data_IF_638431567851
#
_entry.id   IF_638431567851
#
_cell.length_a   1.000
_cell.length_b   1.000
_cell.length_c   1.000
_cell.angle_alpha   90.00
_cell.angle_beta   90.00
_cell.angle_gamma   90.00
#
_symmetry.space_group_name_H-M   'P 1'
#
loop_
_entity.id
_entity.type
_entity.pdbx_description
1 polymer ?
#
# COMPACT_ATOMS: atom_id res chain seq x y z
N UNK A 1 -62.03 -19.71 -21.63
CA UNK A 1 -62.09 -18.19 -21.43
C UNK A 1 -60.62 -17.68 -22.17
N UNK A 2 -60.82 -17.07 -23.09
CA UNK A 2 -59.78 -16.72 -23.75
C UNK A 2 -59.05 -15.42 -23.29
N UNK A 3 -57.87 -15.32 -23.29
CA UNK A 3 -57.68 -13.45 -22.45
C UNK A 3 -56.52 -13.28 -23.91
N UNK A 4 -57.01 -12.22 -24.40
CA UNK A 4 -57.03 -11.70 -25.28
C UNK A 4 -55.88 -10.41 -25.43
N UNK A 5 -54.78 -10.70 -25.80
CA UNK A 5 -53.08 -9.89 -25.33
C UNK A 5 -53.62 -8.82 -26.63
N UNK A 6 -53.57 -7.58 -25.86
CA UNK A 6 -53.27 -6.28 -26.56
C UNK A 6 -51.69 -5.75 -27.20
N UNK A 7 -52.01 -5.75 -28.16
CA UNK A 7 -50.56 -5.19 -29.38
C UNK A 7 -51.00 -4.16 -28.95
N UNK A 8 -50.04 -2.58 -28.42
CA UNK A 8 -50.11 -1.34 -28.43
C UNK A 8 -49.08 -1.24 -30.04
N UNK A 9 -49.47 -1.20 -31.28
CA UNK A 9 -48.47 -0.53 -31.97
C UNK A 9 -48.42 0.85 -32.46
N UNK A 10 -46.91 1.26 -31.84
CA UNK A 10 -46.57 2.99 -31.91
C UNK A 10 -46.00 3.52 -33.27
N UNK A 11 -47.13 4.28 -34.41
CA UNK A 11 -46.49 3.86 -35.63
C UNK A 11 -45.90 5.38 -34.85
N UNK A 12 -44.31 5.78 -35.45
CA UNK A 12 -43.61 6.84 -35.61
C UNK A 12 -43.61 7.74 -37.37
N UNK A 13 -44.81 8.42 -36.64
CA UNK A 13 -45.04 9.71 -38.39
C UNK A 13 -43.18 10.51 -38.11
N UNK A 14 -42.36 9.96 -39.40
CA UNK A 14 -41.55 10.23 -40.49
C UNK A 14 -41.96 11.55 -41.07
N UNK A 15 -41.30 13.02 -40.16
CA UNK A 15 -41.34 13.92 -40.71
C UNK A 15 -40.27 14.40 -41.47
N UNK A 16 -40.20 15.00 -43.14
CA UNK A 16 -38.48 15.01 -44.05
C UNK A 16 -38.34 16.50 -43.14
N UNK A 17 -36.87 16.47 -43.26
CA UNK A 17 -35.92 17.32 -43.48
C UNK A 17 -35.81 18.83 -42.98
N UNK A 18 -35.13 18.40 -41.77
CA UNK A 18 -33.51 19.62 -41.88
C UNK A 18 -32.43 18.85 -41.66
N UNK A 19 -31.32 18.69 -43.21
CA UNK A 19 -30.11 18.50 -42.55
C UNK A 19 -29.72 19.45 -41.17
N UNK A 20 -29.32 18.93 -40.58
CA UNK A 20 -28.29 19.52 -39.42
C UNK A 20 -26.55 19.19 -39.66
N UNK A 21 -26.13 20.05 -40.33
CA UNK A 21 -24.45 20.06 -40.07
C UNK A 21 -24.31 19.51 -39.28
N UNK A 22 -23.02 18.16 -39.53
CA UNK A 22 -23.07 17.34 -38.56
C UNK A 22 -22.17 17.71 -37.30
N UNK A 23 -22.02 17.46 -36.41
CA UNK A 23 -21.64 17.43 -35.23
C UNK A 23 -20.59 16.27 -35.16
N UNK A 24 -19.53 16.54 -34.96
CA UNK A 24 -18.53 15.70 -34.56
C UNK A 24 -19.15 14.57 -33.61
N UNK A 25 -19.13 13.26 -33.93
CA UNK A 25 -19.18 12.08 -33.76
C UNK A 25 -18.09 12.28 -32.44
N UNK A 26 -18.59 12.51 -31.08
CA UNK A 26 -17.88 11.98 -30.02
C UNK A 26 -16.86 10.87 -30.33
N UNK A 27 -15.89 10.76 -30.54
CA UNK A 27 -15.00 9.86 -30.23
C UNK A 27 -14.98 9.38 -29.13
N UNK A 28 -15.21 7.99 -28.75
CA UNK A 28 -15.22 7.60 -27.40
C UNK A 28 -13.69 7.89 -26.71
N UNK A 29 -13.93 8.19 -25.66
CA UNK A 29 -12.79 8.09 -25.00
C UNK A 29 -11.73 7.34 -25.03
N UNK A 30 -10.26 7.63 -24.88
CA UNK A 30 -9.03 6.48 -24.89
C UNK A 30 -9.13 5.80 -23.77
N UNK A 31 -8.31 5.18 -23.55
CA UNK A 31 -8.45 4.65 -21.95
C UNK A 31 -7.26 5.69 -21.04
N UNK A 32 -6.45 6.23 -21.56
CA UNK A 32 -5.74 7.08 -21.19
C UNK A 32 -6.49 8.64 -21.13
N UNK A 33 -7.15 8.82 -21.74
CA UNK A 33 -8.14 10.06 -21.37
C UNK A 33 -9.48 9.32 -19.90
N UNK A 34 -9.93 8.51 -20.01
CA UNK A 34 -10.43 7.80 -19.30
C UNK A 34 -9.68 8.04 -17.69
N UNK A 35 -8.43 7.54 -17.78
CA UNK A 35 -8.04 7.76 -16.63
C UNK A 35 -7.34 8.93 -16.42
N UNK A 36 -7.19 10.05 -17.21
CA UNK A 36 -6.84 11.17 -16.51
C UNK A 36 -8.27 11.62 -15.82
N UNK A 37 -9.07 11.44 -16.12
CA UNK A 37 -10.56 11.97 -16.07
C UNK A 37 -10.77 10.77 -14.40
N UNK A 38 -10.51 10.53 -14.21
CA UNK A 38 -10.84 9.26 -12.75
C UNK A 38 -9.45 10.20 -11.89
N UNK A 39 -8.17 10.14 -12.92
CA UNK A 39 -7.38 11.22 -11.46
C UNK A 39 -7.57 12.18 -11.37
N UNK A 40 -8.75 12.91 -11.68
CA UNK A 40 -9.25 14.21 -11.62
C UNK A 40 -10.11 14.31 -10.89
N UNK A 41 -10.73 13.15 -10.63
CA UNK A 41 -11.97 12.84 -9.35
C UNK A 41 -11.19 12.62 -8.15
N UNK A 42 -9.88 12.33 -8.29
CA UNK A 42 -9.95 12.26 -6.89
C UNK A 42 -8.81 13.70 -6.76
N UNK A 43 -9.40 14.18 -5.41
CA UNK A 43 -9.04 15.85 -4.80
C UNK A 43 -8.84 15.44 -3.59
N UNK A 44 -7.15 15.25 -2.99
CA UNK A 44 -7.10 15.29 -1.23
C UNK A 44 -7.66 17.10 -0.69
N UNK A 45 -7.80 18.08 -1.52
CA UNK A 45 -7.71 19.03 -0.97
C UNK A 45 -9.53 19.80 -0.64
N UNK A 46 -10.49 18.76 -0.74
CA UNK A 46 -11.45 19.41 -0.14
C UNK A 46 -11.93 19.32 1.55
N UNK A 47 -10.53 19.20 2.19
CA UNK A 47 -10.68 19.10 3.43
C UNK A 47 -9.96 20.30 4.05
N UNK A 48 -11.07 21.42 3.85
CA UNK A 48 -10.72 22.88 4.02
C UNK A 48 -11.02 23.19 5.47
N UNK A 49 -9.85 23.12 6.60
CA UNK A 49 -10.08 23.25 7.60
C UNK A 49 -11.36 24.05 9.19
N UNK A 50 -12.49 23.00 8.22
CA UNK A 50 -13.29 23.52 9.49
C UNK A 50 -13.66 22.60 11.11
N UNK A 51 -13.18 23.06 12.08
CA UNK A 51 -13.42 22.67 13.14
C UNK A 51 -14.56 21.75 13.20
N UNK A 52 -14.50 20.22 13.16
CA UNK A 52 -15.22 19.11 12.84
C UNK A 52 -16.05 18.80 14.01
N UNK A 53 -17.01 18.46 14.54
CA UNK A 53 -17.24 17.15 16.03
C UNK A 53 -16.76 16.33 15.52
N UNK A 54 -16.55 15.40 16.38
CA UNK A 54 -16.20 13.98 16.27
C UNK A 54 -17.22 13.18 15.48
N UNK A 55 -18.79 13.78 15.45
CA UNK A 55 -19.23 13.14 14.90
C UNK A 55 -19.95 13.19 13.31
N UNK A 56 -19.56 14.58 12.94
CA UNK A 56 -19.16 15.24 11.39
C UNK A 56 -17.59 14.63 11.30
N UNK A 57 -16.57 14.43 12.03
CA UNK A 57 -15.45 14.22 11.61
C UNK A 57 -15.49 12.38 10.86
N UNK A 58 -16.46 11.73 11.74
CA UNK A 58 -16.98 10.51 11.29
C UNK A 58 -17.30 10.43 10.23
N UNK A 59 -19.00 10.99 9.94
CA UNK A 59 -19.55 11.43 8.68
C UNK A 59 -18.65 11.70 7.17
N UNK A 60 -17.74 12.73 7.82
CA UNK A 60 -17.25 13.01 6.62
C UNK A 60 -15.96 11.89 6.05
N UNK A 61 -15.28 11.33 7.13
CA UNK A 61 -14.53 10.04 6.59
C UNK A 61 -15.44 9.01 5.86
N UNK A 62 -16.47 8.50 6.55
CA UNK A 62 -17.14 7.66 6.17
C UNK A 62 -17.28 7.75 4.50
N UNK A 63 -17.86 9.07 4.26
CA UNK A 63 -18.11 9.75 2.70
C UNK A 63 -16.54 9.40 2.07
N UNK A 64 -15.71 10.45 2.57
CA UNK A 64 -14.21 9.84 1.88
C UNK A 64 -14.26 8.65 1.75
N UNK A 65 -14.38 7.60 2.39
CA UNK A 65 -14.26 6.31 2.10
C UNK A 65 -14.91 5.66 1.07
N UNK A 66 -16.52 5.92 0.86
CA UNK A 66 -17.28 5.30 -0.19
C UNK A 66 -16.85 6.02 -1.19
N UNK A 67 -16.12 6.73 -1.32
CA UNK A 67 -16.09 8.09 -2.86
C UNK A 67 -14.53 7.66 -3.12
N UNK A 68 -13.91 7.07 -2.44
CA UNK A 68 -12.44 6.43 -2.52
C UNK A 68 -12.48 4.62 -3.27
N UNK A 69 -13.44 4.09 -2.73
CA UNK A 69 -14.05 2.68 -2.82
C UNK A 69 -14.66 2.19 -3.77
N UNK A 70 -15.45 3.51 -4.12
CA UNK A 70 -16.09 3.91 -5.89
C UNK A 70 -14.70 4.52 -6.86
N UNK A 71 -14.43 4.96 -6.69
CA UNK A 71 -13.07 5.38 -7.43
C UNK A 71 -11.92 3.94 -7.81
N UNK A 72 -11.98 3.92 -7.33
CA UNK A 72 -11.06 2.03 -6.99
C UNK A 72 -11.47 0.98 -7.58
N UNK A 73 -13.10 1.25 -7.70
CA UNK A 73 -13.76 0.20 -8.53
C UNK A 73 -13.70 0.99 -10.13
N UNK A 74 -13.78 1.91 -10.01
CA UNK A 74 -13.66 2.42 -11.75
C UNK A 74 -12.20 2.23 -12.19
N UNK A 75 -11.06 2.84 -11.62
CA UNK A 75 -9.96 2.04 -12.07
C UNK A 75 -9.71 0.93 -12.14
N UNK A 76 -10.51 -0.02 -11.24
CA UNK A 76 -10.56 -1.68 -11.92
C UNK A 76 -11.20 -2.35 -13.14
N UNK A 77 -11.98 -1.52 -13.16
CA UNK A 77 -13.14 -1.56 -14.62
C UNK A 77 -12.36 -1.20 -15.62
N UNK A 78 -11.09 -0.41 -15.61
CA UNK A 78 -10.68 0.60 -16.85
C UNK A 78 -9.38 -0.51 -17.04
N UNK A 79 -9.12 -0.84 -16.27
CA UNK A 79 -7.99 -1.85 -16.42
C UNK A 79 -8.40 -3.22 -17.14
N UNK A 80 -9.69 -4.41 -16.21
CA UNK A 80 -10.45 -4.87 -16.99
C UNK A 80 -11.10 -4.75 -18.50
N UNK A 81 -11.57 -3.66 -18.81
CA UNK A 81 -11.52 -3.22 -19.86
C UNK A 81 -10.64 -3.17 -21.03
N UNK A 82 -9.20 -3.31 -20.85
CA UNK A 82 -8.33 -2.62 -21.60
C UNK A 82 -7.32 -3.09 -20.72
N UNK A 83 -6.80 -4.59 -20.97
CA UNK A 83 -5.61 -5.45 -19.87
C UNK A 83 -4.49 -5.16 -20.93
N UNK A 84 -4.79 -5.09 -22.46
CA UNK A 84 -3.22 -4.91 -22.89
C UNK A 84 -3.10 -3.26 -23.04
N UNK A 85 -3.72 -2.42 -22.57
CA UNK A 85 -3.49 -1.38 -22.94
C UNK A 85 -2.00 -0.39 -21.53
N UNK A 86 -1.18 0.23 -22.03
CA UNK A 86 -0.38 0.49 -21.25
C UNK A 86 -0.39 1.30 -20.48
N UNK A 87 -2.10 1.83 -20.39
CA UNK A 87 -2.46 2.34 -18.79
C UNK A 87 -3.39 1.42 -17.96
N UNK A 88 -3.01 0.16 -18.01
CA UNK A 88 -3.92 -1.01 -17.41
C UNK A 88 -2.97 -1.33 -15.90
N UNK A 89 -2.12 -1.20 -16.40
CA UNK A 89 -0.62 -1.26 -14.65
C UNK A 89 -1.03 -0.02 -13.80
N UNK A 90 -1.48 1.13 -14.42
CA UNK A 90 -0.90 2.20 -13.79
C UNK A 90 -2.42 2.51 -13.19
N UNK A 91 -3.77 2.03 -13.93
CA UNK A 91 -5.13 2.10 -13.06
C UNK A 91 -5.37 0.97 -12.55
N UNK A 92 -4.52 -0.22 -12.26
CA UNK A 92 -4.55 -1.07 -11.31
C UNK A 92 -3.63 -0.45 -9.53
N UNK A 93 -2.82 -0.09 -9.82
CA UNK A 93 -1.90 0.83 -9.34
C UNK A 93 -2.76 1.79 -8.06
N UNK A 94 -3.50 2.45 -8.85
CA UNK A 94 -4.45 3.76 -8.59
C UNK A 94 -5.70 2.71 -7.49
N UNK A 95 -6.43 1.49 -8.35
CA UNK A 95 -6.95 1.08 -7.19
C UNK A 95 -6.39 0.68 -6.22
N UNK A 96 -5.34 0.00 -6.22
CA UNK A 96 -4.49 0.13 -4.62
C UNK A 96 -4.60 1.03 -4.03
N UNK A 97 -4.10 2.21 -4.34
CA UNK A 97 -4.22 3.52 -3.98
C UNK A 97 -5.08 3.99 -2.99
N UNK A 98 -6.55 3.62 -3.61
CA UNK A 98 -7.34 4.44 -3.05
C UNK A 98 -7.64 3.62 -1.96
N UNK A 99 -7.80 2.54 -1.85
CA UNK A 99 -8.50 1.56 -0.88
C UNK A 99 -6.97 0.98 0.08
N UNK A 100 -5.94 1.70 0.26
CA UNK A 100 -4.91 1.16 0.92
C UNK A 100 -4.20 2.57 2.26
N UNK A 101 -5.19 3.65 2.05
CA UNK A 101 -4.72 4.58 2.71
C UNK A 101 -4.98 4.94 3.94
N UNK A 102 -5.90 3.97 4.75
CA UNK A 102 -6.02 3.94 6.49
C UNK A 102 -6.85 2.89 6.91
N UNK A 103 -6.32 2.02 7.59
CA UNK A 103 -6.97 0.64 8.20
C UNK A 103 -8.63 2.09 8.77
N UNK A 104 -9.96 1.05 8.23
CA UNK A 104 -11.13 1.58 8.86
C UNK A 104 -12.15 0.42 9.20
N UNK A 105 -12.74 0.60 9.97
CA UNK A 105 -13.97 -0.55 10.49
C UNK A 105 -14.69 -0.76 9.47
N UNK A 106 -14.55 -2.28 9.78
CA UNK A 106 -14.85 -3.37 8.39
C UNK A 106 -16.08 -3.27 8.25
N UNK A 107 -17.02 -2.21 9.07
CA UNK A 107 -18.63 -2.25 9.11
C UNK A 107 -19.07 -1.07 8.14
N UNK A 108 -17.99 -0.11 7.77
CA UNK A 108 -17.85 0.82 6.78
C UNK A 108 -17.38 0.55 5.65
N UNK A 109 -16.72 -0.50 5.37
CA UNK A 109 -15.72 -0.64 4.10
C UNK A 109 -16.67 -2.30 3.62
N UNK A 110 -16.71 -3.18 4.40
CA UNK A 110 -16.73 -4.51 3.55
C UNK A 110 -15.59 -5.12 3.14
N UNK A 111 -15.98 -6.28 2.82
CA UNK A 111 -14.40 -6.93 2.06
C UNK A 111 -13.99 -5.86 1.07
N UNK A 112 -12.69 -5.73 0.92
CA UNK A 112 -11.97 -5.12 -0.06
C UNK A 112 -11.80 -5.96 -1.26
N UNK A 113 -12.94 -6.25 -1.66
CA UNK A 113 -12.49 -7.40 -3.30
C UNK A 113 -12.13 -6.11 -4.36
N UNK A 114 -11.82 -4.98 -4.11
CA UNK A 114 -11.29 -4.57 -5.45
C UNK A 114 -9.81 -4.07 -5.11
N UNK A 115 -8.93 -4.32 -3.78
CA UNK A 115 -7.79 -4.58 -3.77
C UNK A 115 -7.39 -5.99 -3.91
N UNK A 116 -7.77 -7.07 -3.19
CA UNK A 116 -7.60 -8.03 -3.81
C UNK A 116 -7.44 -8.75 -5.13
N UNK A 117 -8.77 -7.87 -5.95
CA UNK A 117 -8.38 -8.37 -7.66
C UNK A 117 -7.74 -7.53 -8.24
N UNK A 118 -7.20 -6.26 -8.03
CA UNK A 118 -5.88 -5.42 -8.51
C UNK A 118 -4.66 -6.28 -8.55
N UNK A 119 -4.72 -6.76 -6.75
CA UNK A 119 -3.12 -7.21 -6.85
C UNK A 119 -3.52 -8.60 -7.56
N UNK A 120 -4.83 -9.49 -7.93
CA UNK A 120 -5.12 -11.03 -8.88
C UNK A 120 -4.40 -10.45 -10.02
N UNK A 121 -4.73 -9.36 -11.04
CA UNK A 121 -4.40 -8.73 -11.68
C UNK A 121 -3.58 -8.07 -12.40
N UNK A 122 -2.76 -7.79 -11.51
CA UNK A 122 -1.26 -7.26 -11.49
C UNK A 122 -0.42 -8.67 -11.59
N UNK A 123 -0.01 -9.42 -10.51
CA UNK A 123 0.18 -10.43 -10.32
C UNK A 123 0.52 -11.54 -11.77
N UNK A 124 -1.32 -11.55 -12.34
CA UNK A 124 -1.54 -12.35 -13.53
C UNK A 124 -0.68 -11.90 -14.77
N UNK A 125 -0.86 -10.72 -14.84
CA UNK A 125 -0.67 -9.62 -16.77
C UNK A 125 0.21 -9.11 -16.15
N UNK A 126 1.08 -8.10 -15.33
CA UNK A 126 1.96 -7.14 -15.63
C UNK A 126 3.11 -7.31 -14.42
N UNK A 127 2.95 -8.48 -13.58
CA UNK A 127 4.08 -9.31 -12.78
C UNK A 127 5.61 -8.85 -13.10
N UNK A 128 5.49 -9.14 -14.39
CA UNK A 128 6.91 -8.78 -15.34
C UNK A 128 7.31 -7.37 -15.53
N UNK A 129 6.52 -6.56 -15.00
CA UNK A 129 6.85 -4.71 -15.39
C UNK A 129 7.64 -4.18 -14.71
N UNK A 130 8.46 -3.39 -14.99
CA UNK A 130 9.69 -2.12 -14.36
C UNK A 130 9.06 -1.56 -13.74
N UNK A 131 8.22 -1.34 -13.27
CA UNK A 131 6.97 -0.20 -12.97
C UNK A 131 6.77 -0.21 -11.51
N UNK A 132 6.50 -1.50 -11.13
CA UNK A 132 6.18 -2.75 -9.66
C UNK A 132 7.10 -1.75 -8.60
N UNK A 133 8.12 -0.98 -8.93
CA UNK A 133 9.04 -0.96 -7.50
C UNK A 133 7.98 0.30 -6.51
N UNK A 134 7.61 1.42 -6.79
CA UNK A 134 6.93 2.63 -6.12
C UNK A 134 5.76 1.18 -5.29
N UNK A 135 4.96 0.51 -5.90
CA UNK A 135 4.03 -0.16 -5.43
C UNK A 135 4.89 -1.38 -4.42
N UNK A 136 5.80 -1.89 -4.81
CA UNK A 136 6.51 -2.55 -3.49
C UNK A 136 6.88 -2.04 -2.16
N UNK A 137 7.55 -0.02 -2.71
CA UNK A 137 7.52 0.41 -1.59
C UNK A 137 6.25 0.57 -0.35
N UNK A 138 5.34 0.86 -1.68
CA UNK A 138 4.18 1.40 -0.64
C UNK A 138 3.38 0.21 0.43
N UNK A 139 3.50 -1.01 -0.12
CA UNK A 139 2.78 -2.16 0.18
C UNK A 139 3.86 -2.36 1.83
N UNK A 140 5.16 -2.18 1.69
CA UNK A 140 5.87 -2.70 2.97
C UNK A 140 5.41 -2.19 4.30
N UNK A 141 4.65 -1.03 4.31
CA UNK A 141 3.75 -0.40 5.46
C UNK A 141 2.39 -1.00 5.48
N UNK A 142 2.04 -1.75 4.94
CA UNK A 142 0.71 -2.43 5.09
C UNK A 142 0.67 -3.35 6.21
N UNK A 143 -0.09 -4.66 6.54
CA UNK A 143 -0.36 -5.45 7.08
C UNK A 143 -0.96 -6.89 6.56
N UNK A 144 -1.54 -6.32 4.91
CA UNK A 144 -2.70 -7.29 4.32
C UNK A 144 -1.70 -8.55 3.75
N UNK A 145 -2.25 -9.82 3.90
CA UNK A 145 -2.17 -10.98 3.69
C UNK A 145 -1.07 -10.97 1.80
N UNK A 146 -2.12 -9.84 0.83
CA UNK A 146 -2.31 -9.56 -0.56
C UNK A 146 -0.62 -9.34 -0.46
N UNK A 147 -0.54 -8.25 0.44
CA UNK A 147 0.63 -7.45 0.02
C UNK A 147 2.24 -8.78 0.36
N UNK A 148 2.47 -9.10 0.93
CA UNK A 148 3.33 -10.16 1.53
C UNK A 148 3.64 -11.52 -0.10
N UNK A 149 2.05 -11.63 -0.15
CA UNK A 149 2.25 -12.50 -1.17
C UNK A 149 2.64 -12.04 -2.96
N UNK A 150 2.03 -10.60 -2.88
CA UNK A 150 2.72 -9.88 -4.33
C UNK A 150 4.03 -9.50 -3.75
N UNK A 151 4.52 -8.97 -2.93
CA UNK A 151 6.42 -8.61 -2.92
C UNK A 151 7.55 -9.95 -3.23
N UNK A 152 6.66 -11.36 -2.74
CA UNK A 152 7.17 -12.62 -2.34
C UNK A 152 7.60 -13.42 -3.81
N UNK A 153 6.13 -12.59 -4.86
CA UNK A 153 5.73 -12.98 -6.39
C UNK A 153 6.32 -12.28 -7.05
N UNK A 154 6.53 -10.98 -7.32
CA UNK A 154 7.70 -9.73 -7.92
C UNK A 154 9.43 -10.34 -7.39
N UNK A 155 9.57 -10.38 -6.29
CA UNK A 155 10.99 -11.09 -5.96
C UNK A 155 11.29 -12.35 -6.71
N UNK A 156 10.69 -13.17 -7.27
CA UNK A 156 10.62 -14.71 -7.96
C UNK A 156 10.08 -14.43 -9.28
N UNK A 157 9.24 -13.53 -9.60
CA UNK A 157 9.37 -13.90 -11.29
C UNK A 157 9.62 -12.12 -12.41
N UNK A 158 9.76 -11.41 -11.33
CA UNK A 158 10.13 -10.07 -12.16
C UNK A 158 11.71 -10.46 -12.94
N UNK A 159 11.62 -10.26 -14.19
CA UNK A 159 13.26 -9.59 -14.56
C UNK A 159 13.76 -9.14 -14.63
N UNK A 160 13.16 -7.73 -13.93
CA UNK A 160 14.04 -6.75 -13.69
C UNK A 160 14.69 -6.76 -12.30
N UNK A 161 16.20 -6.55 -12.25
CA UNK A 161 17.03 -6.82 -11.25
C UNK A 161 16.83 -5.94 -10.04
N UNK A 162 16.42 -4.24 -10.26
CA UNK A 162 16.47 -3.15 -9.55
C UNK A 162 14.35 -3.93 -8.75
N UNK A 163 14.04 -3.92 -9.80
CA UNK A 163 12.53 -4.42 -8.99
C UNK A 163 12.66 -5.70 -7.82
N UNK A 164 13.06 -6.56 -8.49
CA UNK A 164 13.59 -7.64 -7.67
C UNK A 164 14.07 -7.31 -6.03
N UNK A 165 15.06 -6.30 -6.39
CA UNK A 165 15.79 -5.89 -5.26
C UNK A 165 14.59 -4.96 -4.46
N UNK A 166 13.90 -4.00 -4.99
CA UNK A 166 13.39 -3.33 -4.27
C UNK A 166 12.10 -4.27 -3.54
N UNK A 167 11.93 -5.22 -4.16
CA UNK A 167 10.69 -6.35 -3.76
C UNK A 167 11.37 -7.24 -2.31
N UNK A 168 12.42 -7.19 -2.52
CA UNK A 168 13.15 -8.15 -1.53
C UNK A 168 14.06 -7.36 -0.03
N UNK A 169 13.38 -5.70 -0.42
CA UNK A 169 14.16 -4.81 0.78
C UNK A 169 12.63 -4.54 1.29
N UNK A 170 11.38 -4.51 0.01
CA UNK A 170 10.08 -3.86 0.81
C UNK A 170 9.05 -5.02 1.44
N UNK A 171 9.81 -6.85 1.35
CA UNK A 171 9.61 -7.73 2.18
C UNK A 171 9.90 -7.65 3.31
N UNK A 172 11.36 -7.59 3.30
CA UNK A 172 12.28 -6.85 4.94
C UNK A 172 11.24 -6.31 5.63
N UNK A 173 10.87 -5.14 5.29
CA UNK A 173 10.02 -4.10 6.06
C UNK A 173 8.96 -4.76 6.28
N UNK A 174 8.64 -5.34 5.67
CA UNK A 174 7.17 -5.59 5.64
C UNK A 174 6.86 -6.75 6.66
N UNK A 175 7.37 -7.74 6.65
CA UNK A 175 7.66 -8.88 7.42
C UNK A 175 8.23 -8.23 8.88
N UNK A 176 8.65 -7.05 9.20
CA UNK A 176 9.53 -6.50 10.20
C UNK A 176 8.40 -5.53 10.96
N UNK A 177 7.94 -4.99 9.84
CA UNK A 177 6.88 -3.89 10.31
C UNK A 177 5.30 -4.78 10.62
N UNK A 178 5.45 -5.56 10.53
CA UNK A 178 4.46 -6.71 10.79
C UNK A 178 4.03 -7.13 12.15
N UNK A 179 5.20 -7.39 12.26
CA UNK A 179 5.86 -8.23 13.81
C UNK A 179 5.74 -7.18 14.82
N UNK A 180 6.27 -6.23 14.27
CA UNK A 180 6.10 -4.61 15.63
C UNK A 180 4.97 -4.80 15.60
N UNK A 181 3.59 -4.54 15.06
CA UNK A 181 2.30 -4.68 14.97
C UNK A 181 2.02 -5.55 15.99
N UNK A 182 1.97 -6.76 15.71
CA UNK A 182 1.99 -7.93 16.53
C UNK A 182 2.44 -7.84 17.69
N UNK A 183 3.31 -7.34 17.67
CA UNK A 183 3.81 -7.35 19.31
C UNK A 183 3.02 -6.24 20.57
N UNK A 184 2.71 -4.83 19.91
CA UNK A 184 1.69 -4.37 20.19
C UNK A 184 0.43 -4.71 20.11
N UNK A 185 -0.19 -5.63 19.26
CA UNK A 185 -1.47 -6.09 19.82
C UNK A 185 -1.43 -7.40 20.82
N UNK A 186 -0.13 -7.80 21.52
CA UNK A 186 -0.20 -8.62 22.51
C UNK A 186 -0.19 -7.67 23.54
N UNK A 187 0.42 -6.74 23.48
CA UNK A 187 0.22 -5.52 24.81
C UNK A 187 -0.85 -4.73 24.84
N UNK A 188 -1.62 -4.14 23.80
CA UNK A 188 -2.70 -3.68 23.89
C UNK A 188 -4.03 -4.40 22.87
N UNK A 189 -4.97 -5.09 24.03
CA UNK A 189 -5.57 -5.35 23.36
C UNK A 189 -6.92 -5.06 22.61
N UNK A 190 -7.24 -3.69 22.43
CA UNK A 190 -7.94 -2.84 21.76
C UNK A 190 -7.58 -2.61 20.26
N UNK A 191 -6.05 -2.46 20.39
CA UNK A 191 -5.57 -2.60 19.10
C UNK A 191 -5.52 -3.74 18.51
N UNK A 192 -5.92 -4.60 18.96
CA UNK A 192 -5.98 -6.21 18.73
C UNK A 192 -6.93 -6.43 18.32
N UNK A 193 -8.36 -5.98 18.70
CA UNK A 193 -9.97 -5.96 17.78
C UNK A 193 -9.91 -5.08 17.26
N UNK A 194 -9.23 -3.53 16.85
CA UNK A 194 -9.36 -3.14 15.48
C UNK A 194 -8.13 -4.13 14.54
N UNK A 195 -7.52 -4.73 14.74
CA UNK A 195 -6.57 -5.14 13.57
C UNK A 195 -7.38 -6.01 13.10
N UNK A 196 -7.83 -6.81 14.30
CA UNK A 196 -9.10 -8.40 13.88
C UNK A 196 -10.21 -8.00 13.32
N UNK A 197 -11.02 -6.66 13.52
CA UNK A 197 -12.30 -6.06 12.08
C UNK A 197 -10.96 -5.49 11.14
N UNK A 198 -10.33 -5.41 11.05
CA UNK A 198 -9.42 -4.75 9.41
C UNK A 198 -9.12 -5.26 8.92
N UNK A 199 -8.31 -6.84 9.50
CA UNK A 199 -7.66 -7.30 8.32
C UNK A 199 -8.34 -9.16 8.96
N UNK A 200 -9.54 -9.26 9.05
CA UNK A 200 -9.82 -9.98 9.63
C UNK A 200 -9.17 -11.31 11.32
N UNK A 201 -10.16 -11.85 12.17
CA UNK A 201 -9.91 -12.41 13.13
C UNK A 201 -9.58 -13.71 13.12
N UNK A 202 -9.63 -14.59 11.89
CA UNK A 202 -8.65 -15.71 11.63
C UNK A 202 -7.02 -15.61 11.59
N UNK A 203 -7.26 -14.14 10.17
CA UNK A 203 -5.90 -13.86 9.84
C UNK A 203 -5.13 -13.16 10.84
N UNK A 204 -5.67 -12.14 11.70
CA UNK A 204 -5.04 -12.10 13.14
C UNK A 204 -4.57 -12.58 14.53
N UNK A 205 -5.47 -13.79 14.21
CA UNK A 205 -4.84 -15.05 15.16
C UNK A 205 -4.14 -15.89 14.59
N UNK A 206 -4.08 -16.56 13.18
CA UNK A 206 -2.81 -17.18 12.73
C UNK A 206 -1.74 -16.32 13.04
N UNK A 207 -1.50 -14.82 12.45
CA UNK A 207 -0.08 -14.40 12.88
C UNK A 207 -0.02 -14.27 14.25
N UNK A 208 -0.77 -13.78 15.17
CA UNK A 208 -0.49 -13.85 16.29
C UNK A 208 0.08 -15.03 17.24
N UNK A 209 0.14 -16.36 16.63
CA UNK A 209 0.35 -17.73 16.98
C UNK A 209 1.82 -18.14 16.27
N UNK A 210 2.42 -17.07 15.70
CA UNK A 210 3.31 -17.35 15.00
C UNK A 210 4.65 -17.33 15.65
N UNK A 211 5.60 -17.66 15.73
CA UNK A 211 6.99 -18.25 16.58
C UNK A 211 7.81 -17.49 16.25
N UNK A 212 7.73 -16.20 17.25
CA UNK A 212 8.53 -14.71 17.40
C UNK A 212 10.18 -15.03 16.46
N UNK A 213 11.04 -16.05 17.36
CA UNK A 213 11.86 -16.19 16.85
C UNK A 213 12.21 -16.59 15.18
N UNK A 214 11.44 -17.45 14.81
CA UNK A 214 10.94 -17.99 13.49
C UNK A 214 10.88 -16.77 12.32
N UNK A 215 9.86 -16.08 13.01
CA UNK A 215 10.16 -14.51 12.47
C UNK A 215 10.72 -13.51 12.04
N UNK A 216 11.36 -13.47 13.23
CA UNK A 216 13.00 -12.96 13.32
C UNK A 216 14.09 -12.99 12.19
N UNK A 217 14.65 -14.59 12.43
CA UNK A 217 15.51 -15.29 11.19
C UNK A 217 14.67 -15.02 9.99
N UNK A 218 13.69 -15.29 9.72
CA UNK A 218 13.16 -15.16 7.92
C UNK A 218 13.37 -13.65 8.12
N UNK A 219 12.84 -12.97 8.81
CA UNK A 219 13.21 -11.09 8.59
C UNK A 219 15.45 -11.01 7.90
N UNK A 220 15.57 -11.63 9.04
CA UNK A 220 17.52 -11.45 8.75
C UNK A 220 17.47 -12.10 7.79
N UNK A 221 16.92 -13.08 7.31
CA UNK A 221 17.13 -13.85 6.02
C UNK A 221 16.84 -13.04 4.59
N UNK A 222 15.89 -12.69 4.62
CA UNK A 222 15.31 -11.61 3.66
C UNK A 222 16.36 -10.31 3.67
N UNK A 223 17.40 -10.04 4.50
CA UNK A 223 17.66 -8.76 4.28
C UNK A 223 19.28 -9.52 3.66
N UNK A 224 19.91 -10.43 4.60
CA UNK A 224 21.11 -10.60 4.23
C UNK A 224 20.78 -10.65 2.85
N UNK A 225 19.70 -11.76 2.24
CA UNK A 225 19.41 -12.04 0.63
C UNK A 225 19.73 -10.81 -0.03
N UNK A 226 19.08 -9.47 0.47
CA UNK A 226 19.27 -8.39 -0.17
C UNK A 226 20.05 -7.94 -0.33
N UNK A 227 21.09 -8.05 0.91
CA UNK A 227 22.36 -7.49 0.79
C UNK A 227 23.47 -8.16 -0.01
N UNK A 228 23.34 -9.28 -0.23
CA UNK A 228 24.15 -10.76 -1.10
C UNK A 228 23.76 -10.29 -2.25
N UNK A 229 22.68 -10.77 -2.78
CA UNK A 229 21.88 -11.14 -4.27
C UNK A 229 22.32 -9.61 -4.79
N UNK A 230 21.80 -8.95 -4.70
CA UNK A 230 21.73 -6.85 -5.05
C UNK A 230 22.26 -6.35 -4.36
N UNK A 231 23.35 -6.61 -3.97
CA UNK A 231 24.66 -6.06 -3.14
C UNK A 231 24.66 -4.69 -4.32
N UNK A 232 25.45 -4.82 -5.67
CA UNK A 232 25.49 -3.70 -6.92
C UNK A 232 24.34 -3.07 -6.97
N UNK A 233 23.14 -2.97 -6.43
CA UNK A 233 21.68 -2.36 -7.33
C UNK A 233 21.99 -1.11 -6.75
N UNK A 234 21.95 0.17 -7.33
CA UNK A 234 21.30 1.25 -6.71
C UNK A 234 19.98 1.25 -7.11
N UNK A 235 19.71 1.97 -5.77
CA UNK A 235 18.30 2.63 -5.58
C UNK A 235 18.28 3.83 -6.06
N UNK A 236 16.70 4.46 -6.24
CA UNK A 236 16.69 5.69 -7.23
C UNK A 236 16.83 6.59 -6.39
N UNK A 237 17.33 6.41 -4.80
CA UNK A 237 18.50 7.91 -3.65
C UNK A 237 19.51 7.67 -3.66
N UNK A 238 19.97 6.77 -4.78
CA UNK A 238 21.26 7.13 -4.50
C UNK A 238 22.24 5.56 -4.25
N UNK A 239 21.93 5.33 -3.04
CA UNK A 239 22.69 4.24 -1.52
C UNK A 239 22.37 3.09 -2.62
N UNK A 240 23.09 1.58 -2.45
CA UNK A 240 22.96 0.23 -2.43
C UNK A 240 22.35 0.17 -2.28
N UNK A 241 21.30 -1.48 -1.83
CA UNK A 241 20.77 -2.47 -1.95
C UNK A 241 21.78 -2.61 -0.78
N UNK A 242 22.62 -2.80 -0.66
CA UNK A 242 23.68 -3.59 0.16
C UNK A 242 23.73 -3.00 1.95
N UNK A 243 23.88 -1.76 1.28
CA UNK A 243 24.04 -0.21 2.40
C UNK A 243 22.89 -0.37 2.68
N UNK A 244 21.78 -0.14 2.30
CA UNK A 244 20.21 -0.39 3.21
C UNK A 244 19.97 -1.35 4.36
N UNK A 245 20.32 -2.91 3.31
CA UNK A 245 19.97 -4.21 3.80
C UNK A 245 20.97 -4.12 4.99
N UNK A 246 22.15 -3.85 4.92
CA UNK A 246 23.03 -3.99 6.62
C UNK A 246 22.68 -2.60 7.06
N UNK A 247 22.36 -1.37 6.80
CA UNK A 247 21.40 -0.95 7.89
C UNK A 247 20.43 -1.48 8.89
N UNK A 248 19.48 -1.71 8.01
CA UNK A 248 18.51 -2.62 8.70
C UNK A 248 18.84 -4.05 9.58
N UNK A 249 19.53 -4.85 8.96
CA UNK A 249 20.22 -5.91 9.83
C UNK A 249 21.33 -5.29 11.11
N UNK A 250 22.06 -4.39 11.23
CA UNK A 250 22.41 -3.96 12.03
C UNK A 250 21.17 -3.23 13.01
N UNK A 251 20.35 -2.54 12.45
CA UNK A 251 19.27 -1.99 13.36
C UNK A 251 18.19 -2.89 14.01
N UNK A 252 18.48 -4.21 13.40
CA UNK A 252 17.49 -5.64 13.68
C UNK A 252 18.72 -6.39 15.46
N UNK A 253 19.54 -6.10 15.06
CA UNK A 253 20.42 -7.00 15.77
C UNK A 253 20.93 -6.16 16.87
N UNK A 254 21.59 -5.13 16.76
CA UNK A 254 21.57 -3.89 17.72
C UNK A 254 21.06 -3.01 18.42
N UNK A 255 19.76 -2.55 18.02
CA UNK A 255 19.13 -1.38 18.66
C UNK A 255 17.81 -2.05 18.93
N UNK A 256 17.17 -3.01 18.91
CA UNK A 256 16.13 -3.86 19.70
C UNK A 256 16.00 -3.83 20.99
N UNK A 257 14.58 -3.46 21.46
CA UNK A 257 14.54 -4.11 23.15
C UNK A 257 15.48 -4.99 23.49
N UNK A 258 15.69 -5.07 24.41
CA UNK A 258 16.61 -5.84 25.30
C UNK A 258 18.02 -6.02 25.21
N UNK A 259 18.68 -5.61 23.70
CA UNK A 259 19.55 -5.69 23.31
C UNK A 259 20.87 -4.47 23.90
N UNK A 260 21.95 -5.18 24.19
CA UNK A 260 22.91 -3.83 24.19
C UNK A 260 23.55 -3.06 23.34
N UNK A 261 23.11 -1.69 23.96
CA UNK A 261 22.91 -0.36 23.16
C UNK A 261 24.47 -0.49 22.80
N UNK A 262 24.91 0.13 20.95
CA UNK A 262 26.20 0.16 20.67
C UNK A 262 27.27 1.64 21.70
N UNK A 263 28.16 1.54 21.91
CA UNK A 263 28.53 2.53 22.13
C UNK A 263 28.33 3.51 21.19
N UNK A 264 28.41 5.04 22.13
CA UNK A 264 28.18 6.37 21.04
C UNK A 264 29.86 7.24 21.69
N UNK A 265 30.21 7.47 20.81
CA UNK A 265 31.64 8.73 21.16
C UNK A 265 31.34 9.28 20.60
N UNK A 266 31.68 10.74 21.53
CA UNK A 266 30.76 12.29 21.11
C UNK A 266 31.21 13.33 21.55
N UNK A 267 31.19 14.45 21.28
CA UNK A 267 31.88 15.67 22.25
C UNK A 267 30.58 16.25 22.77
N UNK A 268 31.07 16.89 23.56
CA UNK A 268 29.61 17.79 24.43
C UNK A 268 29.81 19.47 23.74
N UNK A 269 28.90 20.39 23.71
CA UNK A 269 29.43 21.63 23.67
C UNK A 269 30.35 22.11 24.03
N UNK A 270 31.00 21.74 25.08
CA UNK A 270 32.75 22.52 25.70
C UNK A 270 33.08 21.25 25.36
N UNK A 271 33.06 20.80 23.99
CA UNK A 271 34.54 19.81 23.52
C UNK A 271 35.16 18.80 24.33
N UNK A 272 34.50 18.71 25.51
CA UNK A 272 34.51 17.14 26.31
C UNK A 272 34.41 15.92 25.63
N UNK A 273 35.05 15.06 25.65
CA UNK A 273 34.72 13.96 25.11
C UNK A 273 34.02 12.95 25.82
N UNK A 274 33.21 12.23 25.59
CA UNK A 274 32.12 11.17 26.36
C UNK A 274 32.25 10.24 25.64
N UNK A 275 31.11 8.94 26.05
CA UNK A 275 31.16 7.61 25.67
C UNK A 275 30.05 7.22 25.99
N UNK A 276 28.70 6.52 25.34
CA UNK A 276 27.63 6.35 26.37
C UNK A 276 27.80 5.09 27.07
N UNK A 277 28.90 4.41 26.95
CA UNK A 277 29.91 3.23 27.91
C UNK A 277 29.82 3.90 29.32
N UNK A 278 29.95 5.15 29.61
CA UNK A 278 30.56 5.65 31.02
C UNK A 278 29.08 6.49 31.18
N UNK A 279 27.69 6.06 30.81
CA UNK A 279 26.96 6.07 31.56
C UNK A 279 25.98 4.87 32.03
N UNK A 280 26.52 3.77 32.12
CA UNK A 280 26.71 2.07 32.70
C UNK A 280 25.59 2.63 34.41
N UNK A 281 24.78 1.96 34.28
CA UNK A 281 24.22 1.76 35.52
C UNK A 281 22.59 3.58 35.87
N UNK A 282 22.83 3.98 34.74
CA UNK A 282 21.59 5.07 35.15
C UNK A 282 21.10 5.36 33.62
N UNK A 283 19.83 5.63 33.66
CA UNK A 283 18.82 5.48 32.73
C UNK A 283 19.35 7.19 31.71
N UNK A 284 19.67 6.64 30.42
CA UNK A 284 19.87 7.54 29.73
C UNK A 284 18.68 7.62 28.34
N UNK A 285 18.42 9.02 28.31
CA UNK A 285 17.25 9.41 27.19
C UNK A 285 18.36 9.92 26.12
N UNK A 286 17.88 9.41 24.86
CA UNK A 286 18.49 9.34 23.76
C UNK A 286 17.61 10.60 22.63
N UNK A 287 17.80 11.66 22.43
CA UNK A 287 17.54 12.65 21.31
C UNK A 287 17.80 13.05 20.23
N UNK A 288 17.87 12.44 19.17
CA UNK A 288 18.10 12.67 17.89
C UNK A 288 17.43 14.45 17.03
N UNK A 289 18.20 14.78 16.76
CA UNK A 289 17.45 16.04 15.86
C UNK A 289 18.35 16.70 15.08
N UNK A 290 17.75 17.30 13.96
CA UNK A 290 18.39 18.28 12.87
C UNK A 290 17.65 19.35 12.99
N UNK A 291 18.42 20.52 12.52
CA UNK A 291 17.93 21.40 11.76
C UNK A 291 17.15 21.15 10.60
N UNK A 292 16.03 21.56 10.24
CA UNK A 292 15.46 21.39 9.11
C UNK A 292 15.87 22.90 8.46
#
# INVERSE_FOLDING_TARGET
MRRIASEILVAILALPGVAAEGNGQDKPATPAEQYKTLRKEYDPASSSGVPLTDAERLKFIGQAYKHRHALAQKFLELAEKHPNDPIALDALIQAVWQVNTTPWPVELVGEDTARAKAFELIQRDHIRSDKLGPLCQRVSYGFCKEYETFLRAVRAKNPHKLIQATACLSLGHFLNNRLQRLDLCKEQPELAREFADLYGKEYLAELLRQDRDKANKEIETVFEQAAEKYAEVKLPDGDTVAARAKAELFAIRNLSVGKEAPDIEGEDQDGTRFKLSDYRGKVVLLDFWSYV
#
